data_IF_709931627072
#
_entry.id   IF_709931627072
#
_cell.length_a   1.000
_cell.length_b   1.000
_cell.length_c   1.000
_cell.angle_alpha   90.00
_cell.angle_beta   90.00
_cell.angle_gamma   90.00
#
_symmetry.space_group_name_H-M   'P 1'
#
loop_
_entity.id
_entity.type
_entity.pdbx_description
1 polymer ?
#
# COMPACT_ATOMS: atom_id res chain seq x y z
N UNK A 1 -74.04 -56.83 -12.06
CA UNK A 1 -72.75 -57.12 -11.31
C UNK A 1 -71.60 -56.90 -12.63
N UNK A 2 -70.64 -56.12 -12.06
CA UNK A 2 -69.91 -55.47 -10.98
C UNK A 2 -69.37 -54.13 -11.27
N UNK A 3 -69.78 -53.21 -10.50
CA UNK A 3 -68.94 -52.00 -10.50
C UNK A 3 -67.59 -52.37 -9.82
N UNK A 4 -66.54 -51.61 -10.89
CA UNK A 4 -65.36 -50.70 -10.46
C UNK A 4 -65.40 -49.51 -9.70
N UNK A 5 -66.36 -49.03 -9.05
CA UNK A 5 -65.59 -48.63 -7.65
C UNK A 5 -64.79 -47.60 -7.85
N UNK A 6 -65.00 -46.49 -7.59
CA UNK A 6 -63.97 -45.19 -7.29
C UNK A 6 -62.46 -45.43 -6.48
N UNK A 7 -61.84 -46.49 -5.82
CA UNK A 7 -61.25 -47.23 -5.28
C UNK A 7 -59.50 -46.98 -6.52
N UNK A 8 -59.74 -47.72 -8.05
CA UNK A 8 -59.46 -47.26 -9.07
C UNK A 8 -58.48 -45.97 -9.28
N UNK A 9 -59.68 -44.65 -9.29
CA UNK A 9 -59.14 -43.85 -9.41
C UNK A 9 -58.46 -42.93 -8.11
N UNK A 10 -58.98 -43.36 -7.06
CA UNK A 10 -58.44 -42.83 -5.63
C UNK A 10 -56.69 -43.29 -5.68
N UNK A 11 -56.64 -44.65 -5.99
CA UNK A 11 -55.17 -45.17 -6.20
C UNK A 11 -54.31 -44.94 -6.92
N UNK A 12 -54.69 -43.96 -8.60
CA UNK A 12 -54.08 -43.50 -9.46
C UNK A 12 -53.71 -42.28 -8.94
N UNK A 13 -54.07 -41.31 -7.83
CA UNK A 13 -54.61 -39.88 -7.80
C UNK A 13 -53.56 -39.97 -6.66
N UNK A 14 -53.46 -40.70 -5.54
CA UNK A 14 -52.51 -40.99 -4.68
C UNK A 14 -51.14 -41.73 -4.61
N UNK A 15 -50.95 -42.69 -5.72
CA UNK A 15 -49.87 -42.91 -7.04
C UNK A 15 -49.14 -41.73 -7.30
N UNK A 16 -49.87 -41.15 -7.99
CA UNK A 16 -49.02 -39.49 -8.45
C UNK A 16 -48.60 -38.55 -7.36
N UNK A 17 -49.35 -38.52 -6.40
CA UNK A 17 -49.33 -37.59 -5.31
C UNK A 17 -48.07 -37.80 -4.65
N UNK A 18 -47.77 -39.02 -4.54
CA UNK A 18 -46.97 -39.59 -3.53
C UNK A 18 -45.52 -39.52 -4.83
N UNK A 19 -45.76 -39.83 -5.78
CA UNK A 19 -44.75 -39.51 -6.99
C UNK A 19 -43.78 -38.29 -7.17
N UNK A 20 -45.03 -37.24 -6.86
CA UNK A 20 -44.48 -36.13 -7.33
C UNK A 20 -44.31 -35.39 -5.89
N UNK A 21 -44.33 -35.89 -4.35
CA UNK A 21 -43.67 -35.30 -3.16
C UNK A 21 -42.40 -36.04 -3.05
N UNK A 22 -42.55 -37.73 -3.85
CA UNK A 22 -40.73 -38.36 -3.50
C UNK A 22 -39.83 -37.47 -4.51
N UNK A 23 -40.44 -36.90 -5.94
CA UNK A 23 -39.24 -36.21 -6.95
C UNK A 23 -39.43 -34.91 -5.71
N UNK A 24 -40.16 -33.75 -5.63
CA UNK A 24 -39.77 -32.68 -4.72
C UNK A 24 -38.46 -33.14 -3.76
N UNK A 25 -38.74 -33.93 -2.97
CA UNK A 25 -38.50 -34.13 -1.60
C UNK A 25 -36.72 -34.57 -1.93
N UNK A 26 -36.42 -35.82 -3.36
CA UNK A 26 -35.28 -36.12 -3.97
C UNK A 26 -35.10 -34.94 -4.38
N UNK A 27 -35.90 -33.88 -4.75
CA UNK A 27 -34.92 -32.10 -5.81
C UNK A 27 -34.75 -31.54 -4.67
N UNK A 28 -35.43 -31.62 -3.47
CA UNK A 28 -35.10 -30.81 -2.63
C UNK A 28 -33.48 -31.07 -1.46
N UNK A 29 -33.56 -32.82 -1.27
CA UNK A 29 -32.42 -33.53 -0.82
C UNK A 29 -31.25 -32.93 -1.55
N UNK A 30 -31.49 -33.18 -2.94
CA UNK A 30 -30.24 -32.81 -3.45
C UNK A 30 -29.66 -31.52 -3.76
N UNK A 31 -30.60 -30.78 -3.14
CA UNK A 31 -29.97 -28.99 -3.25
C UNK A 31 -29.27 -28.13 -1.94
N UNK A 32 -30.41 -29.32 -0.83
CA UNK A 32 -29.92 -28.88 0.77
C UNK A 32 -28.18 -29.35 1.22
N UNK A 33 -28.25 -30.48 0.33
CA UNK A 33 -26.95 -30.98 0.50
C UNK A 33 -25.78 -30.57 -0.36
N UNK A 34 -25.32 -29.18 -0.26
CA UNK A 34 -24.08 -28.83 -0.56
C UNK A 34 -22.75 -29.93 0.19
N UNK A 35 -22.62 -31.03 -0.62
CA UNK A 35 -21.82 -31.82 0.22
C UNK A 35 -20.51 -31.16 0.80
N UNK A 36 -19.86 -31.32 1.99
CA UNK A 36 -18.86 -30.43 2.54
C UNK A 36 -17.51 -30.36 1.69
N UNK A 37 -17.84 -31.35 0.45
CA UNK A 37 -17.23 -31.57 -0.40
C UNK A 37 -17.25 -30.23 -1.30
N UNK A 38 -18.33 -30.24 -2.12
CA UNK A 38 -19.15 -28.98 -3.06
C UNK A 38 -18.92 -27.51 -2.16
N UNK A 39 -18.63 -27.37 -1.04
CA UNK A 39 -18.52 -26.07 0.07
C UNK A 39 -17.12 -25.89 -0.25
N UNK A 40 -16.52 -27.12 -0.07
CA UNK A 40 -14.52 -26.90 0.08
C UNK A 40 -14.20 -26.46 -1.32
N UNK A 41 -14.18 -27.23 -2.27
CA UNK A 41 -14.78 -27.09 -4.08
C UNK A 41 -14.85 -25.18 -4.39
N UNK A 42 -16.12 -24.63 -3.74
CA UNK A 42 -16.62 -23.18 -3.60
C UNK A 42 -15.55 -22.65 -3.00
N UNK A 43 -14.97 -22.60 -1.78
CA UNK A 43 -13.93 -22.42 -1.06
C UNK A 43 -12.95 -21.85 -1.88
N UNK A 44 -12.28 -23.41 -2.88
CA UNK A 44 -11.08 -23.14 -3.09
C UNK A 44 -10.99 -22.53 -4.36
N UNK A 45 -12.17 -22.82 -5.41
CA UNK A 45 -12.29 -21.72 -6.41
C UNK A 45 -12.48 -20.66 -6.19
N UNK A 46 -13.24 -19.98 -4.71
CA UNK A 46 -12.79 -18.39 -4.48
C UNK A 46 -11.75 -18.09 -4.01
N UNK A 47 -10.98 -18.55 -3.63
CA UNK A 47 -9.63 -18.61 -3.33
C UNK A 47 -8.83 -18.42 -4.69
N UNK A 48 -8.70 -19.73 -5.52
CA UNK A 48 -8.16 -18.94 -6.81
C UNK A 48 -8.92 -18.04 -7.43
N UNK A 49 -10.18 -17.73 -7.47
CA UNK A 49 -10.50 -16.66 -8.44
C UNK A 49 -9.41 -15.29 -7.70
N UNK A 50 -9.38 -15.42 -6.45
CA UNK A 50 -8.88 -14.23 -5.66
C UNK A 50 -7.47 -13.82 -5.84
N UNK A 51 -7.00 -14.76 -6.50
CA UNK A 51 -5.46 -15.04 -6.51
C UNK A 51 -5.51 -14.87 -7.68
N UNK A 52 -5.77 -14.76 -8.70
CA UNK A 52 -5.63 -14.76 -10.20
C UNK A 52 -6.32 -13.22 -10.29
N UNK A 53 -7.40 -12.87 -9.25
CA UNK A 53 -8.15 -11.21 -9.39
C UNK A 53 -6.57 -10.20 -8.91
N UNK A 54 -6.04 -10.47 -7.99
CA UNK A 54 -5.03 -9.99 -7.42
C UNK A 54 -3.30 -9.89 -8.58
N UNK A 55 -3.39 -10.71 -9.31
CA UNK A 55 -2.61 -10.93 -10.25
C UNK A 55 -2.90 -10.23 -10.99
N UNK A 56 -3.87 -10.19 -11.53
CA UNK A 56 -4.12 -9.43 -13.04
C UNK A 56 -4.37 -8.13 -12.46
N UNK A 57 -4.40 -7.46 -11.30
CA UNK A 57 -4.63 -5.94 -11.01
C UNK A 57 -2.86 -5.99 -10.72
N UNK A 58 -1.82 -6.77 -10.57
CA UNK A 58 -0.75 -6.29 -10.71
C UNK A 58 -0.50 -5.87 -12.11
N UNK A 59 -0.49 -6.97 -12.85
CA UNK A 59 -0.39 -6.33 -14.76
C UNK A 59 -0.91 -5.01 -14.85
N UNK A 60 -2.20 -5.07 -14.41
CA UNK A 60 -3.70 -4.02 -14.67
C UNK A 60 -2.86 -2.73 -14.57
N UNK A 61 -2.21 -2.42 -12.82
CA UNK A 61 -1.70 -1.49 -12.61
C UNK A 61 -0.58 -0.53 -13.29
N UNK A 62 0.32 -1.73 -13.92
CA UNK A 62 1.49 -1.58 -15.20
C UNK A 62 0.66 -0.83 -16.48
N UNK A 63 0.22 -1.72 -16.65
CA UNK A 63 -0.58 -0.76 -18.02
C UNK A 63 -1.26 0.74 -17.91
N UNK A 64 -1.93 0.61 -16.60
CA UNK A 64 -2.37 1.98 -16.04
C UNK A 64 -1.18 3.06 -16.32
N UNK A 65 -0.18 2.90 -16.35
CA UNK A 65 0.27 3.84 -16.26
C UNK A 65 0.66 4.83 -17.74
N UNK A 66 -0.40 3.70 -18.55
CA UNK A 66 -0.42 4.50 -20.20
C UNK A 66 -1.89 4.87 -20.40
N UNK A 67 -3.09 4.93 -19.17
CA UNK A 67 -3.85 5.32 -19.33
C UNK A 67 -4.16 6.84 -18.59
N UNK A 68 -4.96 7.57 -19.10
CA UNK A 68 -5.41 9.22 -19.03
C UNK A 68 -6.35 9.01 -17.55
N UNK A 69 -6.74 7.92 -16.75
CA UNK A 69 -7.16 8.00 -15.80
C UNK A 69 -6.55 8.04 -14.57
N UNK A 70 -6.51 9.22 -13.50
CA UNK A 70 -5.82 9.28 -12.78
C UNK A 70 -5.73 8.12 -11.14
N UNK A 71 -4.89 8.14 -10.82
CA UNK A 71 -5.30 6.99 -9.63
C UNK A 71 -5.18 5.29 -9.51
N UNK A 72 -5.64 5.36 -10.54
CA UNK A 72 -5.42 3.54 -11.44
C UNK A 72 -4.46 2.80 -11.16
N UNK A 73 -3.59 2.71 -11.94
CA UNK A 73 -1.92 2.34 -10.58
C UNK A 73 -2.06 2.58 -9.69
N UNK A 74 -1.84 3.21 -8.86
CA UNK A 74 -1.73 2.75 -7.31
C UNK A 74 -3.22 2.28 -6.91
N UNK A 75 -4.30 2.10 -7.23
CA UNK A 75 -5.72 1.66 -6.82
C UNK A 75 -5.31 0.08 -7.46
N UNK A 76 -4.86 0.04 -8.66
CA UNK A 76 -5.03 -1.60 -8.79
C UNK A 76 -3.57 -1.85 -7.99
N UNK A 77 -2.67 -1.45 -7.58
CA UNK A 77 -1.29 -1.86 -6.76
C UNK A 77 -1.47 -2.22 -5.91
N UNK A 78 -3.17 -1.64 -4.83
CA UNK A 78 -3.31 -1.82 -3.30
C UNK A 78 -4.05 -2.84 -3.44
N UNK A 79 -4.51 -3.65 -4.79
CA UNK A 79 -5.52 -4.52 -4.94
C UNK A 79 -4.58 -6.12 -5.15
N UNK A 80 -3.03 -5.94 -5.56
CA UNK A 80 -2.31 -6.86 -5.94
C UNK A 80 -1.58 -7.57 -5.12
N UNK A 81 -1.08 -7.97 -5.07
CA UNK A 81 0.03 -9.19 -4.56
C UNK A 81 0.83 -8.72 -3.79
N UNK A 82 1.08 -7.63 -3.87
CA UNK A 82 2.13 -6.50 -2.85
C UNK A 82 3.76 -7.44 -3.57
N UNK A 83 4.20 -7.79 -4.68
CA UNK A 83 5.21 -8.13 -5.12
C UNK A 83 6.11 -7.46 -4.50
N UNK A 84 7.86 -7.56 -5.03
CA UNK A 84 8.78 -6.40 -4.99
C UNK A 84 8.66 -5.57 -6.39
N UNK A 85 8.29 -4.38 -5.48
CA UNK A 85 7.83 -2.91 -6.33
C UNK A 85 8.80 -2.59 -7.07
N UNK A 86 10.22 -3.16 -7.00
CA UNK A 86 10.85 -2.96 -8.41
C UNK A 86 11.41 -3.97 -9.25
N UNK A 87 10.58 -5.35 -9.31
CA UNK A 87 10.20 -6.33 -10.25
C UNK A 87 9.68 -5.78 -11.36
N UNK A 88 9.15 -4.62 -11.53
CA UNK A 88 8.56 -3.93 -13.06
C UNK A 88 9.53 -2.97 -13.30
N UNK A 89 10.48 -2.82 -12.77
CA UNK A 89 11.24 -1.05 -13.22
C UNK A 89 11.22 0.13 -12.48
N UNK A 90 12.09 0.80 -12.47
CA UNK A 90 12.31 2.03 -11.97
C UNK A 90 11.44 3.03 -12.48
N UNK A 91 10.94 3.32 -13.45
CA UNK A 91 9.79 3.89 -14.35
C UNK A 91 8.39 3.81 -13.72
N UNK A 92 8.55 2.50 -13.89
CA UNK A 92 7.00 2.06 -12.59
C UNK A 92 7.03 2.80 -11.53
N UNK A 93 8.21 2.48 -10.01
CA UNK A 93 8.43 3.19 -9.04
C UNK A 93 8.59 4.37 -8.92
N UNK A 94 8.68 5.31 -10.09
CA UNK A 94 8.58 6.65 -10.18
C UNK A 94 7.55 7.11 -10.80
N UNK A 95 6.58 6.41 -11.45
CA UNK A 95 5.02 6.52 -12.36
C UNK A 95 3.90 6.81 -10.34
N UNK A 96 4.35 5.76 -10.30
CA UNK A 96 3.40 5.08 -9.19
C UNK A 96 3.72 6.23 -7.90
N UNK A 97 5.01 6.60 -7.43
CA UNK A 97 5.45 6.97 -6.66
C UNK A 97 4.91 8.91 -6.97
N UNK A 98 4.68 9.60 -8.11
CA UNK A 98 3.91 10.41 -8.28
C UNK A 98 2.28 10.34 -8.40
N UNK A 99 1.78 9.20 -8.66
CA UNK A 99 0.56 9.27 -8.20
C UNK A 99 0.03 8.91 -6.58
N UNK A 100 0.97 8.30 -5.80
CA UNK A 100 1.01 8.31 -4.46
C UNK A 100 0.94 9.58 -4.26
N UNK A 101 1.96 11.05 -4.30
CA UNK A 101 1.65 11.98 -3.82
C UNK A 101 1.09 12.81 -3.97
N UNK A 102 0.31 12.73 -5.33
CA UNK A 102 -0.95 13.64 -5.42
C UNK A 102 -1.95 13.06 -5.08
N UNK A 103 -2.32 11.45 -4.89
CA UNK A 103 -3.42 10.88 -4.04
C UNK A 103 -3.29 11.67 -2.31
N UNK A 104 -1.77 11.35 -2.12
CA UNK A 104 -1.96 12.25 -0.55
C UNK A 104 -2.55 13.53 -0.30
N UNK A 105 -2.27 14.59 -1.46
CA UNK A 105 -2.90 15.60 -1.30
C UNK A 105 -4.17 16.10 -1.27
N UNK A 106 -4.68 14.98 -2.34
CA UNK A 106 -6.24 15.08 -2.70
C UNK A 106 -6.87 14.67 -1.58
N UNK A 107 -6.22 13.88 -0.59
CA UNK A 107 -6.71 13.21 0.52
C UNK A 107 -6.60 14.04 1.99
N UNK A 108 -6.24 15.35 1.29
CA UNK A 108 -6.21 16.17 2.48
C UNK A 108 -7.90 16.91 3.55
N UNK A 109 -8.55 15.99 3.19
CA UNK A 109 -10.04 16.86 3.27
C UNK A 109 -10.36 16.13 4.32
N UNK A 110 -9.60 15.75 5.54
CA UNK A 110 -9.81 15.35 7.34
C UNK A 110 -10.60 14.12 7.39
N UNK A 111 -11.26 13.98 6.47
CA UNK A 111 -12.35 12.71 6.40
C UNK A 111 -11.85 11.42 7.24
N UNK A 112 -12.81 10.76 7.63
CA UNK A 112 -12.37 9.73 8.38
C UNK A 112 -11.94 8.16 7.60
N UNK A 113 -12.94 8.39 5.95
CA UNK A 113 -11.87 7.75 5.01
C UNK A 113 -11.04 8.21 4.29
N UNK A 114 -10.72 9.56 4.40
CA UNK A 114 -9.62 9.51 3.71
C UNK A 114 -8.07 9.77 4.50
N UNK A 115 -8.32 9.57 5.92
CA UNK A 115 -7.17 9.17 7.58
C UNK A 115 -7.47 7.14 6.82
N UNK A 116 -8.14 6.77 6.63
CA UNK A 116 -7.87 5.04 6.38
C UNK A 116 -6.80 5.26 4.96
N UNK A 117 -6.97 5.65 3.94
CA UNK A 117 -6.43 6.12 3.06
C UNK A 117 -4.88 6.62 3.23
N UNK A 118 -5.01 7.32 3.57
CA UNK A 118 -3.31 7.93 3.76
C UNK A 118 -2.73 7.20 5.25
N UNK A 119 -3.39 6.07 6.00
CA UNK A 119 -2.02 5.26 6.42
C UNK A 119 -2.47 4.09 5.49
N UNK A 120 -3.00 4.09 4.24
CA UNK A 120 -2.74 2.73 3.09
C UNK A 120 -1.60 3.44 2.53
N UNK A 121 -1.75 4.67 2.20
CA UNK A 121 -0.36 5.31 1.17
C UNK A 121 0.59 5.07 1.89
N UNK A 122 0.63 5.27 3.68
CA UNK A 122 2.06 5.16 4.14
C UNK A 122 2.67 4.45 4.09
N UNK A 123 1.96 3.29 4.55
CA UNK A 123 2.50 1.73 3.83
C UNK A 123 2.92 1.58 2.56
N UNK A 124 2.45 1.52 1.51
CA UNK A 124 2.84 2.19 0.24
C UNK A 124 4.26 2.62 0.35
N UNK A 125 4.15 3.91 0.55
CA UNK A 125 5.42 5.08 0.82
C UNK A 125 6.39 4.36 1.24
N UNK A 126 6.34 3.43 2.36
CA UNK A 126 7.49 2.80 2.88
C UNK A 126 8.02 2.01 2.46
N UNK A 127 7.27 1.13 1.60
CA UNK A 127 7.56 0.17 0.48
C UNK A 127 8.39 0.45 -0.60
N UNK A 128 8.19 1.88 -1.40
CA UNK A 128 9.02 2.60 -2.24
C UNK A 128 10.07 2.91 -1.68
N UNK A 129 9.95 3.53 -0.17
CA UNK A 129 11.65 4.22 0.20
C UNK A 129 12.74 3.21 0.58
N UNK A 130 11.97 2.14 1.36
CA UNK A 130 12.81 1.29 1.17
C UNK A 130 13.61 0.40 -0.46
N UNK A 131 12.60 0.13 -1.07
CA UNK A 131 13.36 -0.33 -2.33
C UNK A 131 14.16 0.64 -2.72
N UNK A 132 13.75 2.27 -2.64
CA UNK A 132 14.75 3.28 -3.46
C UNK A 132 15.74 3.34 -2.94
N UNK A 133 16.05 2.87 -1.55
CA UNK A 133 17.06 3.11 -0.38
C UNK A 133 18.11 1.96 -1.20
N UNK A 134 17.60 0.57 -1.20
CA UNK A 134 18.52 -0.53 -1.68
C UNK A 134 19.20 -0.38 -2.53
N UNK A 135 18.81 0.08 -4.00
CA UNK A 135 18.96 0.81 -5.11
C UNK A 135 19.84 1.70 -5.83
N UNK A 136 20.03 2.35 -4.46
CA UNK A 136 20.86 3.55 -5.01
C UNK A 136 19.93 4.72 -5.65
N UNK A 137 18.78 4.63 -5.42
CA UNK A 137 17.13 6.11 -5.90
C UNK A 137 17.73 6.81 -4.58
N UNK A 138 18.67 7.23 -3.62
CA UNK A 138 18.12 8.36 -2.20
C UNK A 138 17.68 9.33 -2.82
N UNK A 139 17.84 9.84 -3.65
CA UNK A 139 17.46 11.12 -4.10
C UNK A 139 15.78 11.15 -4.62
N UNK A 140 15.24 9.93 -5.14
CA UNK A 140 13.65 9.89 -5.70
C UNK A 140 13.24 9.58 -3.91
N UNK A 141 13.62 8.57 -3.15
CA UNK A 141 13.31 8.42 -1.95
C UNK A 141 13.05 9.54 -0.89
N UNK A 142 14.16 10.92 -1.26
CA UNK A 142 13.82 11.64 -0.48
C UNK A 142 12.79 12.66 -0.87
N UNK A 143 12.66 13.06 -2.82
CA UNK A 143 11.40 13.52 -3.13
C UNK A 143 10.31 13.23 -2.82
N UNK A 144 9.85 12.11 -2.76
CA UNK A 144 9.06 11.02 -2.13
C UNK A 144 8.50 11.95 -0.88
N UNK A 145 9.43 11.66 -0.28
CA UNK A 145 9.03 12.06 1.64
C UNK A 145 8.69 13.71 1.77
N UNK A 146 9.65 14.10 0.92
CA UNK A 146 9.34 15.87 0.65
C UNK A 146 7.99 16.09 0.42
N UNK A 147 7.49 15.52 -0.58
CA UNK A 147 6.35 15.26 -1.22
C UNK A 147 5.10 15.08 -0.22
N UNK A 148 5.16 13.76 0.45
CA UNK A 148 4.04 13.46 1.34
C UNK A 148 4.22 14.54 2.94
N UNK A 149 5.27 15.63 2.82
CA UNK A 149 5.74 15.95 4.44
C UNK A 149 5.92 15.11 5.63
N UNK A 150 6.36 13.68 5.32
CA UNK A 150 6.91 13.17 6.05
C UNK A 150 8.07 12.74 6.03
N UNK A 151 8.86 13.38 5.94
CA UNK A 151 10.57 13.54 6.05
C UNK A 151 10.86 12.44 7.05
N UNK A 152 10.47 12.66 8.61
CA UNK A 152 10.57 11.61 9.87
C UNK A 152 10.67 10.05 9.35
N UNK A 153 10.61 10.03 8.60
CA UNK A 153 10.54 8.36 8.37
C UNK A 153 12.11 7.87 7.87
N UNK A 154 12.58 9.17 6.84
CA UNK A 154 13.67 8.85 6.48
C UNK A 154 14.96 8.60 7.57
N UNK A 155 14.85 8.93 8.57
CA UNK A 155 15.84 8.28 9.69
C UNK A 155 15.92 6.53 9.75
N UNK A 156 14.96 5.93 9.68
CA UNK A 156 14.34 4.92 9.72
C UNK A 156 15.18 3.89 8.45
N UNK A 157 15.64 4.47 7.26
CA UNK A 157 16.43 3.78 5.93
C UNK A 157 17.49 4.08 5.89
N UNK A 158 17.87 5.54 6.20
CA UNK A 158 19.19 5.55 6.05
C UNK A 158 20.58 4.99 6.38
N UNK A 159 21.30 4.68 6.02
CA UNK A 159 22.87 3.40 6.24
C UNK A 159 23.85 4.40 6.17
N UNK A 160 24.64 3.86 6.47
CA UNK A 160 25.86 4.65 6.89
C UNK A 160 26.87 4.95 5.31
N UNK A 161 26.17 4.40 4.04
CA UNK A 161 26.88 4.49 2.74
C UNK A 161 26.57 6.23 2.30
N UNK A 162 24.92 6.50 2.89
CA UNK A 162 24.03 6.88 1.89
C UNK A 162 23.58 8.12 2.83
N UNK A 163 24.05 8.45 4.04
CA UNK A 163 24.06 9.48 4.72
C UNK A 163 24.60 11.09 4.23
N UNK A 164 25.60 10.63 3.75
CA UNK A 164 26.57 12.16 2.67
C UNK A 164 25.67 12.33 1.53
N UNK A 165 24.83 11.53 0.53
CA UNK A 165 24.39 11.81 -0.28
C UNK A 165 22.90 12.55 -0.10
N UNK A 166 22.20 11.75 0.73
CA UNK A 166 20.97 12.14 1.13
C UNK A 166 21.11 13.16 1.73
N UNK A 167 21.89 13.57 2.85
CA UNK A 167 22.21 15.24 3.10
C UNK A 167 22.73 16.24 2.35
N UNK A 168 23.35 16.12 1.12
CA UNK A 168 23.89 17.09 0.45
C UNK A 168 22.77 17.19 -0.29
N UNK A 169 22.09 16.35 -0.57
CA UNK A 169 20.77 16.35 -1.60
C UNK A 169 19.78 17.56 -0.87
N UNK A 170 19.67 17.00 0.66
CA UNK A 170 18.35 18.43 1.63
C UNK A 170 18.94 19.50 1.69
N UNK A 171 20.32 19.90 1.79
CA UNK A 171 20.60 20.82 1.89
C UNK A 171 20.47 21.70 0.70
N UNK A 172 20.77 20.92 -0.15
CA UNK A 172 20.87 21.64 -1.94
C UNK A 172 19.20 21.88 -2.02
N UNK A 173 18.19 21.39 -1.95
CA UNK A 173 16.62 21.95 -1.92
C UNK A 173 16.40 22.83 -0.75
N UNK A 174 17.20 22.98 0.42
CA UNK A 174 16.80 24.19 1.26
C UNK A 174 16.18 25.12 0.86
N UNK A 175 17.31 25.91 0.30
CA UNK A 175 17.70 27.05 -0.55
C UNK A 175 16.43 27.31 -1.72
N UNK A 176 15.49 26.21 -2.40
CA UNK A 176 15.08 26.24 -3.54
C UNK A 176 13.49 25.81 -2.34
N UNK A 177 13.20 25.66 -1.22
CA UNK A 177 12.22 25.43 -0.23
C UNK A 177 11.90 26.82 0.47
N UNK A 178 10.51 27.37 0.62
CA UNK A 178 10.30 28.61 1.59
C UNK A 178 10.06 27.82 2.54
N UNK A 179 10.26 29.40 3.69
CA UNK A 179 9.90 28.96 5.10
C UNK A 179 8.61 28.61 5.40
N UNK A 180 8.58 27.86 6.20
CA UNK A 180 9.26 27.17 7.70
C UNK A 180 9.58 25.44 6.68
N UNK A 181 9.66 24.95 5.58
CA UNK A 181 10.06 23.81 5.08
C UNK A 181 11.51 23.63 4.75
N UNK A 182 12.25 24.68 4.50
CA UNK A 182 13.55 24.51 4.53
C UNK A 182 14.35 24.03 6.01
N UNK A 183 13.49 24.62 7.28
CA UNK A 183 14.06 24.73 8.72
C UNK A 183 13.99 23.23 8.68
N UNK A 184 12.72 22.45 8.51
CA UNK A 184 12.08 20.83 8.64
C UNK A 184 13.23 20.24 7.69
N UNK A 185 13.81 20.31 6.59
CA UNK A 185 14.62 20.09 5.91
C UNK A 185 16.19 20.02 6.32
N UNK A 186 16.71 21.14 6.89
CA UNK A 186 18.04 21.47 7.51
C UNK A 186 17.92 20.60 8.66
N UNK A 187 16.75 20.69 9.28
CA UNK A 187 16.84 19.71 11.07
C UNK A 187 16.95 18.07 10.85
N UNK A 188 16.23 17.75 9.59
CA UNK A 188 16.76 16.56 9.61
C UNK A 188 17.69 15.81 9.12
N UNK A 189 18.42 16.73 8.33
CA UNK A 189 19.78 16.67 7.43
C UNK A 189 20.61 16.96 9.14
N UNK A 190 20.43 17.64 9.87
CA UNK A 190 21.39 17.55 11.20
C UNK A 190 21.52 16.93 11.91
N UNK A 191 20.27 16.19 12.05
CA UNK A 191 19.82 15.00 12.88
C UNK A 191 20.36 13.95 12.30
N UNK A 192 20.43 13.47 10.99
CA UNK A 192 21.18 12.43 10.10
C UNK A 192 22.84 12.25 10.41
N UNK A 193 23.37 13.78 10.47
CA UNK A 193 24.63 14.09 10.52
C UNK A 193 24.77 13.62 12.28
N UNK A 194 24.16 14.01 13.24
CA UNK A 194 24.50 13.46 14.26
C UNK A 194 24.24 12.21 14.94
N UNK A 195 23.34 11.12 14.14
CA UNK A 195 23.48 9.71 13.79
C UNK A 195 24.57 8.96 13.62
N UNK A 196 25.45 9.64 12.33
CA UNK A 196 26.31 9.36 11.90
C UNK A 196 27.70 9.55 12.76
N UNK A 197 27.64 10.86 13.78
CA UNK A 197 28.72 11.22 14.50
C UNK A 197 29.57 11.71 13.40
N UNK A 198 29.05 12.76 12.57
CA UNK A 198 29.65 14.07 11.58
C UNK A 198 29.70 15.14 12.23
N UNK A 199 29.95 15.16 13.46
CA UNK A 199 29.78 16.52 14.27
C UNK A 199 30.36 18.02 13.03
N UNK A 200 31.00 17.95 12.28
CA UNK A 200 31.43 19.61 11.80
C UNK A 200 29.97 20.04 11.28
N UNK A 201 29.57 18.83 9.96
CA UNK A 201 28.73 18.97 9.05
C UNK A 201 27.38 18.62 9.53
N UNK A 202 27.33 18.66 11.17
CA UNK A 202 26.25 18.93 12.09
C UNK A 202 26.12 20.53 12.36
N UNK A 203 27.27 20.48 12.98
CA UNK A 203 27.50 22.29 13.45
C UNK A 203 26.86 23.43 12.16
N UNK A 204 27.03 22.93 11.09
CA UNK A 204 26.91 23.99 9.95
C UNK A 204 25.64 23.91 9.58
N UNK A 205 24.76 22.84 9.74
CA UNK A 205 23.46 23.00 9.87
C UNK A 205 22.82 23.93 10.72
N UNK A 206 23.55 23.53 11.93
CA UNK A 206 23.23 24.45 13.17
C UNK A 206 23.15 25.91 13.25
N UNK A 207 24.28 26.29 12.34
CA UNK A 207 24.58 27.24 12.02
C UNK A 207 23.49 28.12 10.71
N UNK A 208 22.88 27.68 9.82
CA UNK A 208 22.12 27.78 9.05
C UNK A 208 21.21 27.96 9.61
N UNK A 209 20.28 26.87 10.81
CA UNK A 209 19.40 27.34 12.16
C UNK A 209 19.46 28.79 12.37
N UNK A 210 20.86 29.21 12.86
CA UNK A 210 20.77 30.37 13.77
C UNK A 210 19.94 29.94 15.34
N UNK A 211 20.48 28.94 15.23
CA UNK A 211 19.95 28.14 17.15
C UNK A 211 21.31 27.98 17.58
N UNK A 212 21.64 28.81 18.42
CA UNK A 212 22.90 29.02 19.26
C UNK A 212 22.44 28.49 20.44
N UNK A 213 21.39 27.02 20.64
CA UNK A 213 21.46 26.37 21.96
C UNK A 213 22.28 24.98 21.03
N UNK A 214 21.48 24.73 20.22
CA UNK A 214 21.69 23.58 19.14
C UNK A 214 23.53 23.79 18.99
N UNK A 215 23.53 24.78 18.84
CA UNK A 215 25.58 24.82 18.32
C UNK A 215 26.29 24.52 19.15
N UNK A 216 26.06 25.13 20.90
CA UNK A 216 26.79 24.67 22.27
C UNK A 216 26.70 23.50 22.22
N UNK A 217 25.11 22.43 21.92
CA UNK A 217 25.20 21.04 22.08
C UNK A 217 25.84 20.45 21.56
N UNK A 218 25.86 20.75 20.10
CA UNK A 218 26.79 19.89 19.33
C UNK A 218 28.48 20.13 19.97
N UNK A 219 28.45 21.12 20.23
CA UNK A 219 30.26 21.22 20.28
C UNK A 219 30.58 20.57 21.87
N UNK A 220 29.60 20.72 22.77
CA UNK A 220 29.88 19.85 23.81
C UNK A 220 29.35 18.37 24.27
N UNK A 221 29.66 18.23 22.41
CA UNK A 221 29.56 16.41 22.14
C UNK A 221 31.06 16.31 21.64
N UNK A 222 31.09 17.36 20.84
CA UNK A 222 32.64 17.00 20.41
C UNK A 222 33.67 17.02 21.44
N UNK A 223 34.88 16.47 21.53
CA UNK A 223 36.08 15.72 22.32
C UNK A 223 36.93 16.35 21.63
N UNK A 224 37.80 17.26 22.08
CA UNK A 224 38.86 17.67 21.40
C UNK A 224 40.05 16.57 20.78
N UNK A 225 40.61 16.29 20.09
CA UNK A 225 41.47 15.11 19.41
C UNK A 225 42.42 15.27 20.43
#
# INVERSE_FOLDING_TARGET
>A
MVAPTAAQEEKAKDEKANKDEKKKTGKEEKKDEMTEEDKKLEEDLNMLVQRLSSLCADIISVLAMCSDEKSDCINFRMKGMLEPIGDWGHEYVRHLAMEMSEEWKQAGDGSEKSKARRNELLVLARDIVMHNMKHNAEVEACDLLIEIERLDLLMEYVEDVDHQRVCLYLLSCAPLTPDPDNIILIRTAKDIYLKYKRYLEAVRCAIMLNDPVEIKNIFSKTSDP
#
